data_IF_616702756445
#
_entry.id   IF_616702756445
#
_cell.length_a   1.000
_cell.length_b   1.000
_cell.length_c   1.000
_cell.angle_alpha   90.00
_cell.angle_beta   90.00
_cell.angle_gamma   90.00
#
_symmetry.space_group_name_H-M   'P 1'
#
loop_
_entity.id
_entity.type
_entity.pdbx_description
1 polymer ?
#
# COMPACT_ATOMS: atom_id res chain seq x y z
N UNK A 1 25.88 -6.35 -20.73
CA UNK A 1 24.81 -4.86 -21.14
C UNK A 1 25.64 -3.56 -21.56
N UNK A 2 25.20 -2.84 -22.37
CA UNK A 2 25.56 -1.86 -22.77
C UNK A 2 25.28 -0.65 -22.63
N UNK A 3 26.25 0.13 -22.12
CA UNK A 3 25.92 1.52 -21.28
C UNK A 3 24.50 2.34 -21.89
N UNK A 4 23.76 2.60 -21.53
CA UNK A 4 23.31 3.59 -22.48
C UNK A 4 23.50 4.88 -22.24
N UNK A 5 24.84 5.51 -21.80
CA UNK A 5 25.28 6.58 -21.88
C UNK A 5 26.32 6.76 -23.03
N UNK A 6 27.70 6.13 -22.93
CA UNK A 6 28.28 5.89 -24.04
C UNK A 6 28.46 4.79 -24.83
N UNK A 7 27.69 3.94 -24.77
CA UNK A 7 27.77 2.19 -25.54
C UNK A 7 29.01 1.53 -24.84
N UNK A 8 29.48 1.60 -23.73
CA UNK A 8 30.42 0.60 -23.37
C UNK A 8 29.27 0.07 -22.19
N UNK A 9 31.18 -1.02 -21.89
CA UNK A 9 29.97 -2.64 -22.05
C UNK A 9 29.87 -2.50 -20.35
N UNK A 10 28.87 -3.05 -19.49
CA UNK A 10 28.58 -2.95 -18.44
C UNK A 10 27.89 -3.84 -17.78
N UNK A 11 28.66 -3.99 -16.13
CA UNK A 11 28.31 -4.98 -15.35
C UNK A 11 27.48 -4.85 -14.25
N UNK A 12 26.77 -6.10 -13.97
CA UNK A 12 25.86 -5.66 -12.48
C UNK A 12 26.64 -5.83 -11.26
N UNK A 13 26.57 -5.00 -10.33
CA UNK A 13 26.79 -4.62 -8.91
C UNK A 13 26.16 -4.64 -7.98
N UNK A 14 25.91 -5.16 -7.10
CA UNK A 14 25.23 -4.87 -5.94
C UNK A 14 25.99 -3.01 -4.87
N UNK A 15 25.04 -2.14 -4.82
CA UNK A 15 25.61 -0.90 -3.87
C UNK A 15 24.69 -0.86 -2.59
N UNK A 16 24.94 -0.49 -1.63
CA UNK A 16 24.06 -0.07 -0.68
C UNK A 16 23.58 1.29 -1.00
N UNK A 17 22.07 1.74 -0.84
CA UNK A 17 21.98 3.12 -1.00
C UNK A 17 20.85 3.08 0.04
N UNK A 18 20.88 4.46 0.94
CA UNK A 18 20.09 5.45 1.14
C UNK A 18 18.97 5.49 0.63
N UNK A 19 17.55 4.83 0.98
CA UNK A 19 16.37 5.44 0.18
C UNK A 19 15.33 6.42 0.75
N UNK A 20 14.79 7.01 0.23
CA UNK A 20 13.77 7.93 1.26
C UNK A 20 12.24 7.59 0.73
N UNK A 21 11.32 7.11 1.12
CA UNK A 21 10.20 6.69 0.89
C UNK A 21 9.09 8.20 1.86
N UNK A 22 8.21 8.48 1.30
CA UNK A 22 7.53 9.54 2.43
C UNK A 22 8.17 10.33 2.81
N UNK A 23 8.63 10.01 4.63
CA UNK A 23 9.14 11.13 5.45
C UNK A 23 10.28 9.83 6.08
N UNK A 24 10.01 8.35 5.58
CA UNK A 24 11.44 7.84 5.84
C UNK A 24 12.21 7.34 5.28
N UNK A 25 13.21 6.92 6.15
CA UNK A 25 14.93 6.94 5.55
C UNK A 25 15.20 5.39 6.30
N UNK A 26 15.19 4.75 4.97
CA UNK A 26 16.14 2.99 5.42
C UNK A 26 17.26 3.12 4.11
N UNK A 27 17.97 2.20 4.69
CA UNK A 27 19.57 1.58 4.05
C UNK A 27 18.67 0.12 3.02
N UNK A 28 19.12 0.04 1.54
CA UNK A 28 19.07 -1.21 1.56
C UNK A 28 19.58 -1.46 0.48
N UNK A 29 20.06 -2.92 -0.30
CA UNK A 29 20.94 -3.19 -0.75
C UNK A 29 20.04 -3.08 -1.97
N UNK A 30 21.02 -2.97 -3.68
CA UNK A 30 20.16 -2.36 -5.01
C UNK A 30 21.05 -3.70 -5.80
N UNK A 31 20.93 -3.91 -6.66
CA UNK A 31 21.78 -4.53 -7.98
C UNK A 31 21.42 -3.07 -9.14
N UNK A 32 22.40 -2.52 -9.38
CA UNK A 32 22.91 -1.44 -10.61
C UNK A 32 23.39 -1.88 -11.68
N UNK A 33 23.25 -1.44 -13.45
CA UNK A 33 24.59 -1.51 -14.00
C UNK A 33 25.74 -0.41 -14.09
N UNK A 34 26.48 -0.77 -13.02
CA UNK A 34 27.85 0.01 -13.97
C UNK A 34 28.70 -0.13 -15.06
N UNK A 35 29.17 0.90 -15.83
CA UNK A 35 29.78 1.15 -17.28
C UNK A 35 31.20 0.93 -16.89
N UNK A 36 31.85 -0.06 -17.31
CA UNK A 36 33.54 -0.48 -17.24
C UNK A 36 34.17 1.37 -17.80
N UNK A 37 33.87 1.82 -19.24
CA UNK A 37 33.97 2.82 -19.57
C UNK A 37 34.10 4.49 -18.68
N UNK A 38 32.63 4.48 -18.31
CA UNK A 38 32.45 6.19 -18.13
C UNK A 38 32.04 6.18 -16.72
N UNK A 39 32.31 4.95 -16.23
CA UNK A 39 31.76 4.63 -14.76
C UNK A 39 30.65 4.78 -14.29
N UNK A 40 29.45 5.48 -14.95
CA UNK A 40 28.30 5.50 -15.01
C UNK A 40 27.18 4.26 -13.96
N UNK A 41 26.32 4.91 -13.08
CA UNK A 41 25.17 3.91 -12.97
C UNK A 41 23.72 3.93 -13.16
N UNK A 42 23.39 3.01 -13.83
CA UNK A 42 21.98 2.77 -14.35
C UNK A 42 21.23 1.58 -13.49
N UNK A 43 20.06 1.94 -14.01
CA UNK A 43 18.78 0.59 -13.55
C UNK A 43 18.48 0.50 -14.99
N UNK A 44 17.74 -1.19 -15.03
CA UNK A 44 16.72 -1.06 -16.16
C UNK A 44 15.40 -0.81 -15.48
N UNK A 45 14.32 -0.91 -16.06
CA UNK A 45 13.17 -0.52 -15.52
C UNK A 45 12.99 -1.31 -14.71
N UNK A 46 12.85 -2.90 -14.64
CA UNK A 46 12.40 -3.72 -13.70
C UNK A 46 13.32 -3.80 -12.43
N UNK A 47 14.97 -3.92 -12.67
CA UNK A 47 15.44 -3.52 -11.48
C UNK A 47 15.12 -2.17 -10.79
N UNK A 48 15.00 -0.92 -11.49
CA UNK A 48 13.85 0.47 -10.39
C UNK A 48 12.73 -0.10 -9.78
N UNK A 49 11.68 -1.02 -10.62
CA UNK A 49 10.86 -1.67 -9.72
C UNK A 49 11.18 -2.32 -8.11
N UNK A 50 11.86 -3.33 -8.88
CA UNK A 50 12.48 -4.51 -7.60
C UNK A 50 13.04 -3.46 -6.42
N UNK A 51 13.54 -2.70 -6.97
CA UNK A 51 14.08 -1.45 -5.56
C UNK A 51 13.48 -0.65 -5.21
N UNK A 52 11.86 -0.55 -5.58
CA UNK A 52 11.01 0.78 -4.80
C UNK A 52 10.27 -0.69 -4.10
N UNK A 53 10.26 -1.96 -4.44
CA UNK A 53 9.53 -3.28 -3.71
C UNK A 53 10.22 -3.21 -2.80
N UNK A 54 12.04 -3.48 -2.38
CA UNK A 54 12.92 -3.54 -1.69
C UNK A 54 12.26 -2.14 -0.13
N UNK A 55 12.84 -1.16 -0.85
CA UNK A 55 12.54 0.10 0.18
C UNK A 55 11.46 -0.08 1.39
N UNK A 56 10.03 -0.59 0.06
CA UNK A 56 9.10 -0.71 0.98
C UNK A 56 8.50 -1.61 1.93
N UNK A 57 9.34 -2.92 1.53
CA UNK A 57 9.43 -4.01 2.46
C UNK A 57 10.58 -3.73 3.65
N UNK A 58 11.69 -2.60 3.52
CA UNK A 58 12.59 -2.53 4.43
C UNK A 58 11.70 -1.56 5.81
N UNK A 59 10.86 -0.76 5.11
CA UNK A 59 9.86 0.02 5.83
C UNK A 59 8.75 -0.57 6.50
N UNK A 60 8.20 -1.80 6.06
CA UNK A 60 7.00 -2.49 6.76
C UNK A 60 8.29 -3.43 8.06
N UNK A 61 9.30 -3.48 7.78
CA UNK A 61 9.93 -4.24 8.79
C UNK A 61 10.43 -3.63 10.10
N UNK A 62 10.92 -2.28 9.35
CA UNK A 62 11.21 -1.16 10.57
C UNK A 62 9.97 -1.01 11.13
N UNK A 63 8.78 -1.10 10.99
CA UNK A 63 7.26 -0.78 11.68
C UNK A 63 6.71 -1.87 12.29
N UNK A 64 7.51 -2.89 11.94
CA UNK A 64 6.84 -4.28 12.41
C UNK A 64 5.45 -4.81 11.53
N UNK A 65 5.30 -3.62 10.33
CA UNK A 65 3.41 -3.75 9.22
C UNK A 65 3.74 -4.98 9.12
N UNK A 66 2.85 -5.93 8.87
CA UNK A 66 2.22 -6.95 8.13
C UNK A 66 2.75 -6.69 6.53
N UNK A 67 3.44 -7.89 5.87
CA UNK A 67 4.17 -8.10 4.56
C UNK A 67 2.45 -8.18 3.59
N UNK A 68 2.65 -7.69 2.40
CA UNK A 68 1.57 -7.84 1.18
C UNK A 68 0.70 -9.00 1.34
N UNK A 69 1.42 -10.37 1.01
CA UNK A 69 0.77 -11.55 1.58
C UNK A 69 0.18 -11.66 3.00
N UNK A 70 0.87 -11.59 3.80
CA UNK A 70 0.24 -11.63 5.15
C UNK A 70 -1.34 -11.18 5.27
N UNK A 71 -1.56 -10.03 4.49
CA UNK A 71 -2.66 -9.23 4.55
C UNK A 71 -3.87 -9.97 4.04
N UNK A 72 -3.06 -10.72 2.29
CA UNK A 72 -4.25 -11.42 1.36
C UNK A 72 -4.51 -12.88 2.39
N UNK A 73 -3.72 -13.46 3.20
CA UNK A 73 -3.93 -14.81 3.76
C UNK A 73 -4.82 -14.36 5.04
N UNK A 74 -4.84 -13.49 5.02
CA UNK A 74 -5.71 -13.28 6.86
C UNK A 74 -6.83 -12.73 6.07
N UNK A 75 -6.80 -11.93 5.39
CA UNK A 75 -8.17 -11.74 4.17
C UNK A 75 -8.98 -12.80 4.00
N UNK A 76 -8.31 -13.78 2.78
CA UNK A 76 -8.37 -15.36 2.58
C UNK A 76 -9.35 -15.96 3.90
N UNK A 77 -8.73 -15.87 4.87
CA UNK A 77 -8.55 -17.26 5.96
C UNK A 77 -10.46 -16.21 6.37
N UNK A 78 -10.47 -14.98 6.55
CA UNK A 78 -11.87 -14.72 6.64
C UNK A 78 -13.13 -14.69 5.81
N UNK A 79 -12.71 -15.41 4.79
CA UNK A 79 -13.38 -15.44 3.70
C UNK A 79 -13.81 -13.99 2.78
N UNK A 80 -13.12 -13.13 2.92
CA UNK A 80 -13.76 -11.89 2.70
C UNK A 80 -13.07 -11.84 1.17
N UNK A 81 -13.57 -11.13 0.05
CA UNK A 81 -12.92 -10.51 -1.01
C UNK A 81 -12.29 -9.12 -0.30
N UNK A 82 -11.50 -8.51 -1.74
CA UNK A 82 -11.01 -7.47 -1.25
C UNK A 82 -11.67 -6.45 -0.96
N UNK A 83 -13.04 -6.37 -2.15
CA UNK A 83 -13.98 -4.91 -1.48
C UNK A 83 -14.53 -5.52 -0.47
N UNK A 84 -15.17 -6.62 0.26
CA UNK A 84 -16.00 -6.75 1.43
C UNK A 84 -14.79 -6.07 2.50
N UNK A 85 -13.50 -6.70 2.63
CA UNK A 85 -12.68 -5.88 3.67
C UNK A 85 -12.39 -4.40 3.19
N UNK A 86 -12.48 -3.66 2.30
CA UNK A 86 -12.36 -2.62 2.04
C UNK A 86 -13.41 -1.85 2.60
N UNK A 87 -14.53 -2.46 2.51
CA UNK A 87 -15.95 -1.51 2.99
C UNK A 87 -15.96 -2.12 4.90
N UNK A 88 -15.56 -3.37 5.16
CA UNK A 88 -15.63 -3.05 6.73
C UNK A 88 -14.78 -2.48 7.19
N UNK A 89 -13.64 -1.85 6.45
CA UNK A 89 -12.10 -1.34 7.08
C UNK A 89 -12.65 -0.03 6.92
N UNK A 90 -13.93 0.43 6.63
CA UNK A 90 -14.21 2.28 5.86
C UNK A 90 -13.24 2.74 5.10
N UNK A 91 -12.65 2.24 4.22
CA UNK A 91 -12.06 2.60 3.54
C UNK A 91 -12.10 2.93 2.16
N UNK A 92 -11.07 3.58 1.30
CA UNK A 92 -11.43 3.55 -0.16
C UNK A 92 -11.35 2.34 -1.11
N UNK A 93 -11.81 2.25 -2.29
CA UNK A 93 -12.04 1.39 -2.78
C UNK A 93 -10.14 1.32 -3.95
N UNK A 94 -9.94 -0.21 -4.13
CA UNK A 94 -8.78 -0.77 -4.48
C UNK A 94 -7.79 -0.77 -3.39
N UNK A 95 -8.25 0.05 -2.56
CA UNK A 95 -6.83 0.00 -1.53
C UNK A 95 -6.14 -1.48 -1.00
N UNK A 96 -7.18 -2.58 -0.41
CA UNK A 96 -6.89 -3.72 -0.20
C UNK A 96 -6.11 -4.59 -1.40
N UNK A 97 -6.29 -3.85 -2.79
CA UNK A 97 -5.61 -4.48 -3.91
C UNK A 97 -4.22 -3.63 -3.99
N UNK A 98 -3.96 -2.08 -3.56
CA UNK A 98 -2.52 -1.68 -3.24
C UNK A 98 -1.69 -2.59 -2.04
N UNK A 99 -2.25 -3.03 -0.81
CA UNK A 99 -1.85 -2.83 -0.49
C UNK A 99 -1.16 -5.09 -0.60
N UNK A 100 -2.02 -5.37 -1.00
CA UNK A 100 -1.49 -6.92 -1.63
C UNK A 100 -0.50 -7.36 -2.69
N UNK A 101 -0.84 -5.68 -3.58
CA UNK A 101 0.36 -5.86 -4.11
C UNK A 101 1.77 -5.48 -4.27
N UNK A 102 1.74 -4.93 -2.86
CA UNK A 102 2.93 -4.06 -2.32
C UNK A 102 3.15 -2.91 -2.67
N UNK A 103 2.00 -2.55 -3.20
CA UNK A 103 2.01 -1.01 -3.90
C UNK A 103 1.56 0.19 -2.98
N UNK A 104 1.25 0.21 -2.12
CA UNK A 104 1.02 1.07 -1.05
C UNK A 104 1.17 0.09 0.35
N UNK A 105 2.22 1.11 1.38
CA UNK A 105 1.87 0.42 2.41
C UNK A 105 0.84 0.42 3.80
N UNK A 106 0.25 -0.39 4.03
CA UNK A 106 -1.11 0.09 5.00
C UNK A 106 -0.59 0.98 6.33
N UNK A 107 -1.61 1.77 7.11
CA UNK A 107 -1.16 2.27 8.09
C UNK A 107 -1.01 1.79 9.44
N UNK A 108 -0.73 2.19 10.39
CA UNK A 108 -0.43 1.45 11.46
C UNK A 108 -1.83 0.56 11.76
N UNK A 109 -2.69 1.69 12.22
CA UNK A 109 -4.22 1.58 12.85
C UNK A 109 -4.87 0.24 12.07
N UNK A 110 -4.60 0.01 10.80
CA UNK A 110 -5.19 -1.08 9.89
C UNK A 110 -4.30 -2.52 9.77
N UNK A 111 -2.97 -2.25 10.11
CA UNK A 111 -2.14 -3.43 10.85
C UNK A 111 -2.42 -3.79 11.84
N UNK A 112 -2.76 -3.36 12.74
CA UNK A 112 -3.16 -3.81 14.35
C UNK A 112 -4.97 -4.28 14.16
N UNK A 113 -5.65 -3.48 13.37
CA UNK A 113 -7.21 -4.26 13.08
C UNK A 113 -7.14 -5.46 12.37
N UNK A 114 -6.18 -5.82 11.15
CA UNK A 114 -6.03 -6.73 10.37
C UNK A 114 -5.28 -7.92 11.55
N UNK A 115 -4.46 -8.01 12.24
CA UNK A 115 -4.17 -8.70 13.13
C UNK A 115 -4.76 -8.95 14.64
N UNK A 116 -6.00 -8.05 14.57
CA UNK A 116 -6.65 -8.79 15.99
C UNK A 116 -8.16 -9.11 15.10
N UNK A 117 -8.49 -8.99 14.08
CA UNK A 117 -9.51 -10.08 12.89
C UNK A 117 -8.85 -11.35 12.65
N UNK A 118 -7.51 -11.52 12.75
CA UNK A 118 -7.10 -12.47 12.58
C UNK A 118 -6.98 -13.37 13.62
N UNK A 119 -6.51 -13.06 15.10
CA UNK A 119 -6.63 -13.33 16.34
C UNK A 119 -8.12 -14.06 16.97
N UNK A 120 -9.22 -13.10 16.60
CA UNK A 120 -10.15 -12.87 17.13
C UNK A 120 -11.68 -12.59 15.89
N UNK A 121 -11.82 -13.68 14.93
CA UNK A 121 -12.74 -13.54 13.77
C UNK A 121 -14.38 -12.92 14.38
N UNK A 122 -14.57 -13.30 15.37
CA UNK A 122 -15.92 -12.80 16.13
C UNK A 122 -15.80 -11.45 15.64
N UNK A 123 -14.85 -10.56 15.88
CA UNK A 123 -15.16 -9.04 16.00
C UNK A 123 -15.44 -8.71 14.69
N UNK A 124 -15.59 -9.35 13.20
CA UNK A 124 -15.74 -9.10 11.98
C UNK A 124 -17.44 -8.68 12.21
N UNK A 125 -18.11 -9.52 13.08
CA UNK A 125 -19.64 -9.50 13.05
C UNK A 125 -20.09 -7.92 13.71
N UNK A 126 -19.21 -7.76 14.74
CA UNK A 126 -19.23 -6.28 15.62
C UNK A 126 -19.02 -4.91 14.18
N UNK A 127 -17.93 -5.13 13.64
CA UNK A 127 -17.14 -4.07 12.51
C UNK A 127 -18.27 -3.89 11.41
N UNK A 128 -19.06 -5.34 11.11
CA UNK A 128 -20.12 -5.15 10.35
C UNK A 128 -21.55 -3.91 11.15
N UNK A 129 -21.92 -4.51 11.73
CA UNK A 129 -22.64 -4.14 12.49
C UNK A 129 -22.33 -2.40 13.09
N UNK A 130 -21.07 -2.10 13.20
CA UNK A 130 -21.21 -0.35 12.91
C UNK A 130 -20.96 0.27 12.24
N UNK A 131 -20.42 -0.76 10.79
CA UNK A 131 -20.18 0.26 9.60
C UNK A 131 -21.31 0.44 8.74
N UNK A 132 -22.79 -0.59 8.97
CA UNK A 132 -24.33 -0.12 9.12
C UNK A 132 -24.80 0.67 9.78
N UNK A 133 -24.80 0.80 11.16
CA UNK A 133 -25.11 2.35 11.41
C UNK A 133 -24.50 3.86 10.99
N UNK A 134 -23.57 3.31 10.78
CA UNK A 134 -22.04 4.61 10.44
C UNK A 134 -22.97 5.06 8.85
N UNK A 135 -23.29 4.02 7.79
CA UNK A 135 -24.33 4.05 6.84
C UNK A 135 -25.46 4.81 7.01
N UNK A 136 -26.26 4.16 7.90
CA UNK A 136 -27.62 4.88 8.32
C UNK A 136 -27.44 6.08 8.76
N UNK A 137 -26.45 6.42 9.68
CA UNK A 137 -26.06 8.06 9.93
C UNK A 137 -26.47 8.71 8.87
N UNK A 138 -25.19 8.18 8.06
CA UNK A 138 -25.10 9.10 7.04
C UNK A 138 -26.04 9.48 5.69
N UNK A 139 -26.75 8.58 5.47
CA UNK A 139 -27.76 8.77 4.81
C UNK A 139 -28.96 9.79 5.64
N UNK A 140 -29.47 9.46 7.05
CA UNK A 140 -30.32 10.68 7.50
C UNK A 140 -29.58 11.76 7.12
N UNK A 141 -28.27 12.06 7.96
CA UNK A 141 -27.83 13.65 8.00
C UNK A 141 -27.81 14.07 6.73
N UNK A 142 -27.63 13.67 5.29
CA UNK A 142 -27.62 13.76 3.93
C UNK A 142 -29.17 14.02 3.66
N UNK A 143 -30.44 13.74 3.70
CA UNK A 143 -31.33 13.91 4.02
C UNK A 143 -32.07 15.18 4.87
N UNK A 144 -31.45 15.23 5.71
CA UNK A 144 -31.75 16.45 6.78
C UNK A 144 -31.39 17.65 6.57
N UNK A 145 -30.19 17.60 5.69
CA UNK A 145 -29.74 18.68 4.85
C UNK A 145 -29.99 19.47 3.80
N UNK A 146 -30.19 18.15 2.90
CA UNK A 146 -30.87 18.57 1.61
C UNK A 146 -31.69 19.78 1.52
N UNK A 147 -32.39 19.53 2.69
CA UNK A 147 -33.79 20.80 2.91
C UNK A 147 -33.39 22.43 3.05
N UNK A 148 -32.01 22.47 3.25
CA UNK A 148 -31.65 23.38 4.07
C UNK A 148 -30.79 24.56 3.08
N UNK A 149 -30.68 24.69 2.12
CA UNK A 149 -29.35 24.92 0.97
C UNK A 149 -29.88 24.97 -0.32
N UNK A 150 -30.11 26.19 -0.68
CA UNK A 150 -29.84 26.98 -2.11
C UNK A 150 -30.50 25.66 -3.70
N UNK A 151 -31.28 25.46 -4.14
CA UNK A 151 -31.62 24.83 -5.46
C UNK A 151 -30.56 24.89 -6.78
N UNK A 152 -29.43 25.47 -6.07
CA UNK A 152 -28.19 25.71 -6.88
C UNK A 152 -26.44 25.09 -6.89
N UNK A 153 -26.82 24.28 -5.05
CA UNK A 153 -25.77 23.87 -5.27
C UNK A 153 -25.81 22.19 -5.10
N UNK A 154 -26.65 21.66 -5.63
CA UNK A 154 -26.82 19.82 -5.68
C UNK A 154 -26.68 19.82 -7.20
N UNK A 155 -26.20 20.36 -8.14
CA UNK A 155 -25.54 19.77 -9.15
C UNK A 155 -24.04 19.98 -9.79
N UNK A 156 -23.12 18.74 -8.68
CA UNK A 156 -22.14 18.95 -9.48
C UNK A 156 -21.90 16.93 -9.17
#
# INVERSE_FOLDING_TARGET
MNCVMCGGNAIAVTERKRARYRQETVEVSREVFRCKSCQENFLTPAQAHSYVCVVKDEIRKKHGLLPPRRIAEIRTKLGLSQHELEELLGIGPKVVVRWESGKVIQGGVQDSLLRLLEREPRILEDLRQIQQRRSSEQKEYASSHCHAADPMACAV
#
